data_IF_993666586938
#
_entry.id   IF_993666586938
#
_cell.length_a   1.000
_cell.length_b   1.000
_cell.length_c   1.000
_cell.angle_alpha   90.00
_cell.angle_beta   90.00
_cell.angle_gamma   90.00
#
_symmetry.space_group_name_H-M   'P 1'
#
loop_
_entity.id
_entity.type
_entity.pdbx_description
1 polymer ?
#
# COMPACT_ATOMS: atom_id res chain seq x y z
N UNK A 1 -3.89 -6.94 6.73
CA UNK A 1 -4.76 -7.22 7.85
C UNK A 1 -5.88 -8.45 6.83
N UNK A 2 -6.53 -8.38 6.42
CA UNK A 2 -7.38 -9.66 5.42
C UNK A 2 -6.77 -10.42 4.88
N UNK A 3 -5.37 -10.04 4.12
CA UNK A 3 -4.61 -11.35 3.68
C UNK A 3 -3.58 -12.36 4.70
N UNK A 4 -3.48 -11.73 5.83
CA UNK A 4 -3.28 -11.94 6.66
C UNK A 4 -3.99 -13.16 7.27
N UNK A 5 -5.41 -12.45 7.86
CA UNK A 5 -6.81 -13.47 8.10
C UNK A 5 -6.70 -14.97 7.69
N UNK A 6 -7.06 -14.47 5.46
CA UNK A 6 -6.95 -15.32 4.65
C UNK A 6 -5.95 -16.59 5.26
N UNK A 7 -4.49 -15.82 5.37
CA UNK A 7 -3.48 -17.29 5.37
C UNK A 7 -3.29 -17.47 7.26
N UNK A 8 -3.70 -17.45 8.06
CA UNK A 8 -3.83 -17.60 9.00
C UNK A 8 -5.20 -19.00 9.51
N UNK A 9 -5.91 -18.40 9.00
CA UNK A 9 -7.38 -19.36 8.82
C UNK A 9 -7.18 -20.93 7.73
N UNK A 10 -6.86 -20.35 6.00
CA UNK A 10 -5.96 -21.31 5.67
C UNK A 10 -5.49 -22.64 6.21
N UNK A 11 -4.01 -21.88 6.65
CA UNK A 11 -3.31 -22.71 7.62
C UNK A 11 -3.59 -23.24 8.39
N UNK A 12 -5.19 -23.48 9.07
CA UNK A 12 -5.68 -23.91 10.55
C UNK A 12 -5.64 -23.14 11.37
N UNK A 13 -5.30 -21.86 11.52
CA UNK A 13 -5.41 -21.17 12.73
C UNK A 13 -7.27 -21.12 13.32
N UNK A 14 -7.22 -21.36 14.42
CA UNK A 14 -8.26 -21.09 14.86
C UNK A 14 -8.80 -19.85 15.83
N UNK A 15 -10.16 -19.59 16.07
CA UNK A 15 -10.55 -17.75 16.60
C UNK A 15 -9.81 -16.78 15.66
N UNK A 16 -9.25 -16.81 14.36
CA UNK A 16 -9.05 -15.84 13.68
C UNK A 16 -10.30 -14.87 13.58
N UNK A 17 -10.06 -13.44 14.41
CA UNK A 17 -11.24 -12.69 14.37
C UNK A 17 -10.11 -11.04 13.54
N UNK A 18 -10.95 -10.35 13.03
CA UNK A 18 -10.48 -9.10 12.61
C UNK A 18 -11.55 -7.98 12.87
N UNK A 19 -11.08 -7.12 13.53
CA UNK A 19 -11.83 -5.99 13.65
C UNK A 19 -10.96 -4.82 13.36
N UNK A 20 -12.31 -4.06 12.79
CA UNK A 20 -11.92 -2.90 11.80
C UNK A 20 -13.13 -2.07 12.11
N UNK A 21 -12.99 -0.53 12.31
CA UNK A 21 -13.67 0.68 12.36
C UNK A 21 -14.86 0.87 11.16
N UNK A 22 -14.06 0.43 10.09
CA UNK A 22 -15.03 0.22 9.15
C UNK A 22 -14.51 -0.76 7.92
N UNK A 23 -15.50 -2.11 7.37
CA UNK A 23 -14.66 -3.00 7.16
C UNK A 23 -15.01 -2.39 5.15
N UNK A 24 -16.29 -1.44 5.10
CA UNK A 24 -16.25 -1.29 4.23
C UNK A 24 -14.95 -0.33 3.44
N UNK A 25 -13.73 0.45 4.08
CA UNK A 25 -12.40 0.89 4.59
C UNK A 25 -12.62 2.07 3.66
N UNK A 26 -14.19 3.25 3.65
CA UNK A 26 -13.82 4.07 3.07
C UNK A 26 -13.27 5.33 2.89
N UNK A 27 -11.91 5.19 4.25
CA UNK A 27 -11.07 6.20 4.13
C UNK A 27 -9.57 4.96 4.19
N UNK A 28 -9.29 4.20 3.91
CA UNK A 28 -8.62 2.97 4.00
C UNK A 28 -7.88 3.28 2.86
N UNK A 29 -6.06 3.23 2.83
CA UNK A 29 -5.20 3.35 1.64
C UNK A 29 -5.36 1.77 0.71
N UNK A 30 -6.82 1.10 1.12
CA UNK A 30 -6.80 -0.01 0.40
C UNK A 30 -7.70 0.35 -0.61
N UNK A 31 -8.43 0.98 0.25
CA UNK A 31 -9.81 1.52 -0.69
C UNK A 31 -9.33 2.47 -1.66
N UNK A 32 -8.21 3.31 -1.50
CA UNK A 32 -8.36 4.55 -2.10
C UNK A 32 -6.90 4.93 -2.70
N UNK A 33 -6.43 3.57 -3.00
CA UNK A 33 -5.14 3.32 -3.92
C UNK A 33 -5.84 3.75 -5.03
N UNK A 34 -4.77 3.87 -6.21
CA UNK A 34 -4.39 3.75 -7.36
C UNK A 34 -4.30 2.26 -8.40
N UNK A 35 -4.64 1.43 -7.49
CA UNK A 35 -4.70 -0.37 -7.90
C UNK A 35 -3.12 -0.52 -8.92
N UNK A 36 -2.31 0.57 -8.81
CA UNK A 36 -1.05 0.03 -9.55
C UNK A 36 0.05 -0.99 -8.79
N UNK A 37 0.05 -2.36 -9.51
CA UNK A 37 1.43 -3.41 -9.14
C UNK A 37 2.67 -3.50 -9.56
N UNK A 38 3.48 -3.19 -8.69
CA UNK A 38 4.91 -3.52 -9.45
C UNK A 38 5.74 -4.57 -9.00
N UNK A 39 6.85 -4.68 -9.53
CA UNK A 39 7.97 -5.42 -8.67
C UNK A 39 9.30 -4.67 -8.93
N UNK A 40 9.24 -3.50 -9.82
CA UNK A 40 10.12 -2.70 -10.37
C UNK A 40 10.89 -1.94 -8.81
N UNK A 41 11.56 -2.60 -7.97
CA UNK A 41 11.97 -1.41 -6.64
C UNK A 41 13.32 -2.15 -7.15
N UNK A 42 14.31 -1.37 -5.63
CA UNK A 42 15.69 -1.45 -5.31
C UNK A 42 16.04 -1.58 -4.40
N UNK A 43 15.19 -2.37 -3.95
CA UNK A 43 15.46 -3.34 -2.50
C UNK A 43 14.79 -5.11 -2.55
N UNK A 44 16.10 -6.13 -3.07
CA UNK A 44 15.48 -7.47 -3.07
C UNK A 44 14.54 -7.87 -2.24
N UNK A 45 14.12 -7.20 -0.93
CA UNK A 45 13.73 -7.60 -0.41
C UNK A 45 11.42 -7.77 -0.73
N UNK A 46 11.96 -6.05 -0.93
CA UNK A 46 10.43 -5.19 -1.67
C UNK A 46 10.56 -6.31 -2.81
N UNK A 47 10.97 -6.37 -3.85
CA UNK A 47 11.20 -7.21 -4.71
C UNK A 47 10.78 -8.28 -5.19
N UNK A 48 10.97 -9.19 -4.16
CA UNK A 48 10.43 -10.40 -3.84
C UNK A 48 9.32 -10.80 -3.49
N UNK A 49 9.06 -9.64 -2.32
CA UNK A 49 7.96 -9.65 -1.89
C UNK A 49 6.51 -9.32 -2.88
N UNK A 50 6.93 -8.33 -4.01
CA UNK A 50 6.01 -8.01 -4.94
C UNK A 50 5.98 -9.41 -5.87
N UNK A 51 6.90 -10.15 -6.24
CA UNK A 51 6.95 -10.90 -7.07
C UNK A 51 5.65 -11.86 -6.38
N UNK A 52 6.20 -12.29 -5.47
CA UNK A 52 5.40 -13.59 -5.05
C UNK A 52 4.11 -13.27 -5.24
N UNK A 53 3.75 -12.12 -4.62
CA UNK A 53 1.51 -11.07 -4.73
C UNK A 53 1.63 -11.52 -6.23
N UNK A 54 2.23 -10.84 -6.89
CA UNK A 54 1.56 -10.45 -8.13
C UNK A 54 1.63 -12.10 -9.14
N UNK A 55 2.51 -13.04 -8.63
CA UNK A 55 2.34 -14.36 -9.13
C UNK A 55 1.22 -14.91 -8.76
N UNK A 56 0.59 -14.67 -7.40
CA UNK A 56 -0.25 -15.15 -7.02
C UNK A 56 -1.75 -14.46 -7.30
N UNK A 57 -1.74 -13.02 -7.82
CA UNK A 57 -2.76 -12.08 -8.38
C UNK A 57 -3.13 -12.68 -9.83
N UNK A 58 -1.80 -12.91 -10.24
CA UNK A 58 -1.58 -13.45 -11.88
C UNK A 58 -2.66 -15.13 -11.79
N UNK A 59 -2.07 -15.73 -11.32
CA UNK A 59 -3.46 -17.17 -10.63
C UNK A 59 -4.41 -17.21 -10.39
N UNK A 60 -4.90 -15.65 -9.93
CA UNK A 60 -6.36 -15.18 -9.31
C UNK A 60 -6.69 -13.85 -10.22
N UNK A 61 -6.42 -13.90 -11.61
CA UNK A 61 -6.80 -12.70 -12.61
C UNK A 61 -8.18 -12.37 -12.18
N UNK A 62 -8.88 -13.08 -12.71
CA UNK A 62 -10.59 -12.82 -12.60
C UNK A 62 -11.18 -12.25 -11.09
N UNK A 63 -10.60 -13.02 -10.50
CA UNK A 63 -10.98 -12.37 -8.94
C UNK A 63 -10.84 -11.15 -8.24
N UNK A 64 -9.35 -10.69 -8.64
CA UNK A 64 -8.81 -9.83 -7.98
C UNK A 64 -8.27 -8.25 -9.37
N UNK A 65 -9.43 -8.73 -10.49
CA UNK A 65 -8.92 -7.97 -11.60
C UNK A 65 -7.53 -7.15 -12.51
N UNK A 66 -6.59 -8.42 -12.11
CA UNK A 66 -5.35 -8.12 -12.20
C UNK A 66 -5.16 -8.09 -14.01
N UNK A 67 -4.74 -7.52 -14.41
CA UNK A 67 -3.80 -7.39 -15.91
C UNK A 67 -2.50 -6.55 -15.83
N UNK A 68 -1.62 -7.95 -16.29
CA UNK A 68 -0.35 -7.57 -16.62
C UNK A 68 -0.05 -6.49 -18.06
N UNK A 69 -0.22 -5.39 -17.84
CA UNK A 69 -0.44 -3.95 -18.75
C UNK A 69 0.90 -3.69 -18.43
N UNK A 70 1.72 -3.56 -18.18
CA UNK A 70 2.64 -3.00 -17.70
C UNK A 70 3.22 -1.46 -16.84
N UNK A 71 4.22 -1.66 -16.42
CA UNK A 71 4.81 -0.30 -15.88
C UNK A 71 5.70 0.39 -17.14
N UNK A 72 5.71 1.80 -18.09
CA UNK A 72 6.45 2.44 -18.19
C UNK A 72 6.93 3.59 -17.56
N UNK A 73 8.15 3.52 -17.41
CA UNK A 73 8.97 4.16 -16.67
C UNK A 73 9.96 5.15 -17.10
N UNK A 74 8.83 6.84 -17.38
CA UNK A 74 10.32 7.70 -18.42
C UNK A 74 11.33 8.16 -17.81
N UNK A 75 12.74 8.12 -18.53
CA UNK A 75 14.04 8.42 -17.80
C UNK A 75 14.60 9.33 -18.40
N UNK A 76 14.98 10.54 -17.42
CA UNK A 76 16.11 11.41 -17.78
C UNK A 76 17.21 10.56 -17.94
N UNK A 77 18.32 11.04 -18.11
CA UNK A 77 20.00 10.80 -17.80
C UNK A 77 20.49 10.43 -16.89
N UNK A 78 19.66 11.41 -15.53
CA UNK A 78 20.09 10.65 -13.94
C UNK A 78 18.79 9.66 -13.62
N UNK A 79 17.58 9.95 -14.52
CA UNK A 79 16.80 8.93 -13.38
C UNK A 79 16.87 7.58 -14.30
N UNK A 80 17.78 6.94 -15.70
CA UNK A 80 18.22 5.87 -16.07
C UNK A 80 19.81 5.23 -15.43
N UNK A 81 20.52 6.08 -14.75
CA UNK A 81 21.70 5.96 -14.41
C UNK A 81 21.62 5.64 -12.59
N UNK A 82 20.58 5.82 -11.78
CA UNK A 82 20.18 5.63 -11.01
C UNK A 82 19.16 4.18 -10.74
N UNK A 83 18.17 3.89 -12.01
CA UNK A 83 17.89 2.64 -12.40
C UNK A 83 18.19 1.43 -12.70
N UNK A 84 19.27 1.75 -13.08
CA UNK A 84 20.27 0.79 -13.89
C UNK A 84 20.86 0.14 -12.57
N UNK A 85 21.13 1.02 -11.42
CA UNK A 85 21.67 0.19 -9.91
C UNK A 85 20.75 -1.04 -9.59
N UNK A 86 19.31 -1.11 -9.71
CA UNK A 86 18.64 -2.21 -9.59
C UNK A 86 18.45 -3.56 -10.90
N UNK A 87 19.19 -3.22 -12.29
CA UNK A 87 18.80 -4.53 -12.91
C UNK A 87 19.61 -5.67 -12.72
N UNK A 88 20.32 -5.24 -11.77
CA UNK A 88 20.91 -6.90 -11.26
C UNK A 88 20.18 -7.92 -10.22
N UNK A 89 19.80 -6.60 -9.66
CA UNK A 89 18.61 -7.28 -8.30
C UNK A 89 17.25 -8.02 -9.57
N UNK A 90 16.69 -7.06 -10.25
CA UNK A 90 15.46 -7.55 -11.08
C UNK A 90 15.67 -8.90 -11.98
N UNK A 91 16.94 -8.97 -12.46
CA UNK A 91 17.38 -10.01 -13.33
C UNK A 91 17.60 -11.29 -12.27
N UNK A 92 18.12 -11.11 -11.28
CA UNK A 92 18.25 -12.49 -10.25
C UNK A 92 16.86 -12.59 -9.67
N UNK A 93 15.65 -11.94 -9.35
CA UNK A 93 14.58 -12.29 -9.41
C UNK A 93 14.15 -12.74 -10.15
N UNK A 94 14.38 -12.63 -11.74
CA UNK A 94 13.45 -13.31 -12.53
C UNK A 94 12.81 -12.48 -12.98
N UNK A 95 12.61 -10.86 -12.88
CA UNK A 95 11.50 -10.07 -13.32
C UNK A 95 12.09 -9.26 -14.26
N UNK A 96 10.98 -9.38 -15.35
CA UNK A 96 11.37 -8.79 -16.71
C UNK A 96 11.25 -7.51 -17.03
N UNK A 97 12.39 -7.05 -17.79
CA UNK A 97 12.51 -5.41 -18.00
C UNK A 97 12.68 -5.44 -19.57
N UNK A 98 12.38 -4.27 -19.89
CA UNK A 98 13.26 -3.98 -21.59
C UNK A 98 13.54 -2.55 -21.10
N UNK A 99 14.60 -2.11 -21.51
CA UNK A 99 15.07 -0.80 -22.06
C UNK A 99 14.56 -0.50 -23.10
N UNK A 100 14.51 0.83 -23.41
CA UNK A 100 13.50 1.48 -24.26
C UNK A 100 14.75 2.97 -24.84
N UNK A 101 15.06 2.49 -25.73
CA UNK A 101 15.31 4.18 -26.34
C UNK A 101 14.40 4.96 -27.03
N UNK A 102 14.33 6.32 -27.45
CA UNK A 102 13.15 7.14 -27.61
C UNK A 102 12.43 7.05 -28.79
N UNK A 103 13.41 6.44 -29.45
CA UNK A 103 12.44 5.75 -31.39
C UNK A 103 11.68 4.73 -30.68
N UNK A 104 11.67 3.87 -29.79
CA UNK A 104 10.91 2.77 -29.14
C UNK A 104 10.19 2.85 -28.60
N UNK A 105 10.09 4.42 -27.62
CA UNK A 105 9.00 4.97 -27.03
C UNK A 105 8.04 5.20 -27.47
N UNK A 106 8.57 6.15 -28.50
CA UNK A 106 7.22 6.89 -29.61
C UNK A 106 6.78 5.96 -30.41
N UNK A 107 7.41 4.96 -30.59
CA UNK A 107 6.58 3.56 -31.30
C UNK A 107 5.38 3.44 -30.90
N UNK A 108 5.78 3.14 -29.18
CA UNK A 108 5.18 2.26 -28.25
C UNK A 108 3.86 3.74 -27.81
N UNK A 109 4.19 4.63 -27.53
CA UNK A 109 3.07 5.85 -26.91
C UNK A 109 2.99 7.08 -28.22
N UNK A 110 2.91 7.42 -29.05
CA UNK A 110 2.93 8.08 -29.91
C UNK A 110 2.44 9.42 -30.00
N UNK A 111 1.64 9.95 -28.64
CA UNK A 111 1.41 10.83 -28.45
C UNK A 111 2.42 11.19 -27.55
N UNK A 112 3.18 10.72 -26.96
CA UNK A 112 4.58 11.62 -26.45
C UNK A 112 5.44 12.11 -27.61
N UNK A 113 4.96 13.30 -27.47
CA UNK A 113 5.96 14.50 -28.32
C UNK A 113 7.31 15.18 -28.18
N UNK A 114 7.39 15.58 -26.77
CA UNK A 114 8.12 16.16 -25.91
C UNK A 114 9.13 15.37 -25.63
N UNK A 115 10.40 14.93 -25.89
CA UNK A 115 11.02 14.03 -25.62
C UNK A 115 12.77 14.41 -25.28
N UNK A 116 13.09 16.03 -25.32
CA UNK A 116 14.03 16.46 -25.29
C UNK A 116 15.22 16.21 -23.83
N UNK A 117 14.34 15.86 -23.01
CA UNK A 117 14.70 15.85 -21.38
C UNK A 117 14.99 14.31 -21.55
N UNK A 118 14.45 13.71 -22.06
CA UNK A 118 14.28 11.87 -22.04
C UNK A 118 15.67 11.17 -22.80
N UNK A 119 16.23 10.10 -22.20
CA UNK A 119 17.16 8.98 -22.95
C UNK A 119 16.08 7.69 -23.14
N UNK A 120 15.26 7.60 -22.94
CA UNK A 120 14.77 6.49 -23.12
C UNK A 120 13.27 6.58 -22.09
N UNK A 121 13.19 4.73 -21.95
CA UNK A 121 12.53 4.54 -20.70
C UNK A 121 12.85 2.85 -20.05
N UNK A 122 12.27 2.45 -19.15
CA UNK A 122 12.24 1.25 -18.80
C UNK A 122 10.97 0.80 -18.66
N UNK A 123 10.63 -0.13 -19.37
CA UNK A 123 9.53 -1.21 -19.21
C UNK A 123 9.74 -2.83 -18.73
N UNK A 124 8.29 -2.62 -17.68
CA UNK A 124 8.72 -3.93 -17.10
C UNK A 124 7.14 -4.44 -17.52
N UNK A 125 7.07 -5.46 -18.32
CA UNK A 125 5.72 -5.88 -18.97
C UNK A 125 4.74 -7.24 -17.81
N UNK A 126 5.33 -7.41 -16.58
CA UNK A 126 4.49 -7.93 -15.64
C UNK A 126 4.07 -7.33 -14.66
N UNK A 127 4.63 -5.96 -14.46
CA UNK A 127 3.95 -4.95 -13.61
C UNK A 127 2.82 -4.58 -13.91
N UNK A 128 1.74 -4.03 -13.57
CA UNK A 128 0.46 -4.10 -14.13
C UNK A 128 -0.96 -3.34 -12.88
N UNK A 129 -1.61 -3.30 -13.63
CA UNK A 129 -2.93 -2.97 -12.38
C UNK A 129 -3.93 -3.94 -11.99
N UNK A 130 -4.64 -3.72 -10.82
CA UNK A 130 -5.71 -4.50 -10.36
C UNK A 130 -6.59 -3.70 -9.54
N UNK A 131 -7.79 -4.45 -9.39
CA UNK A 131 -9.02 -3.79 -8.51
C UNK A 131 -8.65 -4.14 -7.11
N UNK A 132 -8.47 -2.85 -6.55
CA UNK A 132 -7.68 -3.02 -4.80
C UNK A 132 -9.13 -3.42 -4.45
N UNK A 133 -10.11 -3.41 -4.47
CA UNK A 133 -11.84 -3.61 -4.03
C UNK A 133 -12.11 -5.25 -4.33
N UNK A 134 -11.81 -5.03 -5.21
CA UNK A 134 -12.00 -6.71 -5.65
C UNK A 134 -10.89 -7.62 -4.70
N UNK A 135 -9.55 -7.56 -4.51
CA UNK A 135 -8.30 -8.04 -4.19
C UNK A 135 -8.75 -7.91 -2.61
N UNK A 136 -9.39 -7.26 -2.19
CA UNK A 136 -9.68 -6.90 -0.56
C UNK A 136 -10.93 -8.01 -0.68
N UNK A 137 -11.97 -8.38 -1.50
CA UNK A 137 -12.88 -8.68 -1.30
C UNK A 137 -12.82 -10.53 -1.38
N UNK A 138 -11.67 -10.99 -2.18
CA UNK A 138 -11.05 -12.30 -2.67
C UNK A 138 -10.68 -12.71 -1.11
N UNK A 139 -9.78 -12.07 -0.54
CA UNK A 139 -8.84 -12.18 0.59
C UNK A 139 -10.04 -12.63 1.20
N UNK A 140 -10.96 -11.09 1.74
CA UNK A 140 -11.98 -11.40 2.83
C UNK A 140 -12.63 -12.75 2.53
N UNK A 141 -13.55 -13.21 1.77
CA UNK A 141 -13.93 -14.40 1.07
C UNK A 141 -13.18 -15.68 1.64
N UNK A 142 -11.88 -15.48 1.13
CA UNK A 142 -11.04 -16.76 1.49
C UNK A 142 -10.78 -16.99 2.65
N UNK A 143 -10.80 -16.00 3.57
CA UNK A 143 -10.75 -15.88 5.28
C UNK A 143 -12.11 -16.58 5.65
N UNK A 144 -13.05 -16.07 5.17
CA UNK A 144 -14.61 -16.36 5.77
C UNK A 144 -14.60 -17.64 5.42
N UNK A 145 -14.56 -18.27 4.75
CA UNK A 145 -14.33 -19.91 3.88
C UNK A 145 -13.96 -20.44 4.88
N UNK A 146 -12.40 -20.28 5.37
CA UNK A 146 -11.57 -20.59 6.34
C UNK A 146 -11.46 -21.06 7.85
N UNK A 147 -13.12 -20.09 8.26
CA UNK A 147 -13.44 -19.72 9.32
C UNK A 147 -12.79 -18.72 10.13
N UNK A 148 -12.53 -17.06 9.62
CA UNK A 148 -12.47 -16.15 10.33
C UNK A 148 -13.75 -15.49 10.21
N UNK A 149 -13.32 -14.86 10.95
CA UNK A 149 -14.29 -13.80 11.39
C UNK A 149 -14.07 -12.23 11.24
N UNK A 150 -14.83 -11.52 10.39
CA UNK A 150 -15.04 -9.86 10.49
C UNK A 150 -15.64 -9.21 11.00
N UNK A 151 -15.55 -8.29 12.40
CA UNK A 151 -16.50 -7.59 12.60
C UNK A 151 -16.34 -6.38 12.24
N UNK A 152 -17.15 -5.25 12.10
CA UNK A 152 -17.76 -4.54 11.95
C UNK A 152 -17.44 -3.51 12.74
N UNK A 153 -16.99 -2.23 12.91
CA UNK A 153 -17.50 -0.76 13.27
C UNK A 153 -16.94 -1.00 14.55
N UNK A 154 -16.23 -1.56 15.02
CA UNK A 154 -15.27 -1.40 16.46
C UNK A 154 -14.10 -1.16 16.37
N UNK A 155 -14.20 0.32 16.83
CA UNK A 155 -12.65 1.14 17.14
C UNK A 155 -12.41 0.82 18.47
N UNK A 156 -10.87 0.35 18.37
CA UNK A 156 -9.84 0.39 19.39
C UNK A 156 -9.20 1.16 20.30
N UNK A 157 -10.15 1.38 22.04
CA UNK A 157 -9.66 2.14 22.60
C UNK A 157 -9.22 1.85 23.55
N UNK A 158 -8.73 0.60 23.82
CA UNK A 158 -7.51 0.57 24.86
C UNK A 158 -6.82 -1.13 24.73
N UNK A 159 -5.61 -1.07 24.87
CA UNK A 159 -4.80 -2.20 24.84
C UNK A 159 -3.95 -2.57 25.77
N UNK A 160 -3.84 -3.87 26.46
CA UNK A 160 -2.70 -4.10 27.62
C UNK A 160 -2.36 -5.50 27.12
N UNK A 161 -0.85 -5.33 27.40
CA UNK A 161 -0.75 -7.11 27.14
C UNK A 161 -0.15 -7.68 28.47
N UNK A 162 -0.35 -9.21 28.82
CA UNK A 162 -0.32 -9.60 30.47
C UNK A 162 -0.13 -10.80 29.64
N UNK A 163 0.98 -11.63 31.10
CA UNK A 163 0.74 -12.50 31.01
C UNK A 163 -0.30 -14.01 30.50
N UNK A 164 -1.37 -13.63 30.80
CA UNK A 164 -2.23 -14.61 30.19
C UNK A 164 -2.99 -14.08 28.85
N UNK A 165 -2.97 -12.87 28.22
CA UNK A 165 -3.42 -12.88 27.31
C UNK A 165 -3.12 -10.89 26.97
N UNK A 166 -3.55 -10.84 25.60
CA UNK A 166 -4.15 -8.97 25.41
C UNK A 166 -5.44 -8.66 25.47
N UNK A 167 -5.38 -8.36 26.55
CA UNK A 167 -6.81 -7.28 26.54
C UNK A 167 -6.94 -6.18 25.91
N UNK A 168 -8.17 -5.86 25.41
CA UNK A 168 -8.84 -4.90 24.18
C UNK A 168 -10.46 -4.65 24.34
N UNK A 169 -9.83 -3.69 24.79
CA UNK A 169 -11.35 -2.64 24.54
C UNK A 169 -11.68 -2.02 23.64
N UNK A 170 -12.93 -2.22 22.34
CA UNK A 170 -13.27 -1.49 21.72
C UNK A 170 -14.59 -0.67 21.66
N UNK A 171 -14.57 0.33 21.14
CA UNK A 171 -15.83 1.18 20.99
C UNK A 171 -16.99 0.71 19.66
N UNK A 172 -17.91 0.38 20.07
CA UNK A 172 -18.96 -0.02 18.77
C UNK A 172 -19.28 0.88 18.53
N UNK A 173 -19.32 1.79 17.39
CA UNK A 173 -19.86 2.74 16.40
C UNK A 173 -21.15 2.61 15.79
N UNK A 174 -21.50 3.67 16.01
CA UNK A 174 -23.26 3.97 15.24
C UNK A 174 -23.07 3.00 13.91
N UNK A 175 -24.66 2.41 13.42
CA UNK A 175 -25.16 1.73 12.72
C UNK A 175 -24.43 2.24 11.18
N UNK A 176 -24.34 3.43 10.60
CA UNK A 176 -24.65 3.86 9.25
C UNK A 176 -23.87 5.29 9.72
N UNK A 177 -21.80 5.64 10.16
CA UNK A 177 -21.35 7.17 10.69
C UNK A 177 -21.31 7.83 8.83
N UNK A 178 -21.92 8.77 9.12
CA UNK A 178 -21.17 9.56 8.20
C UNK A 178 -19.29 9.66 8.17
N UNK A 179 -19.08 10.27 6.88
CA UNK A 179 -17.54 10.11 6.52
C UNK A 179 -17.13 11.42 7.47
N UNK A 180 -17.50 12.06 7.85
CA UNK A 180 -17.11 12.93 8.92
C UNK A 180 -17.29 12.44 9.90
N UNK A 181 -17.88 12.07 10.42
CA UNK A 181 -17.53 10.96 11.81
C UNK A 181 -17.00 9.84 11.98
N UNK A 182 -16.73 9.22 10.62
CA UNK A 182 -15.20 8.32 10.61
C UNK A 182 -13.93 8.84 10.67
N UNK A 183 -14.00 10.43 9.96
CA UNK A 183 -12.92 10.88 10.51
C UNK A 183 -12.52 11.19 11.83
N UNK A 184 -14.01 11.62 12.24
CA UNK A 184 -13.24 12.26 13.60
C UNK A 184 -12.96 11.30 14.51
N UNK A 185 -13.93 9.68 14.14
CA UNK A 185 -13.48 8.40 15.37
C UNK A 185 -11.80 7.60 14.89
N UNK A 186 -11.59 8.19 13.94
CA UNK A 186 -10.14 7.78 13.90
C UNK A 186 -9.17 8.83 14.14
N UNK A 187 -9.00 9.86 14.02
CA UNK A 187 -8.43 11.25 14.98
C UNK A 187 -8.56 11.19 16.44
N UNK A 188 -9.45 10.64 17.04
CA UNK A 188 -9.77 10.65 18.19
C UNK A 188 -8.93 9.61 19.41
N UNK A 189 -8.32 8.69 18.14
CA UNK A 189 -7.36 7.85 18.43
C UNK A 189 -6.11 7.88 18.93
N UNK A 190 -5.64 9.16 18.54
CA UNK A 190 -4.61 10.02 19.17
C UNK A 190 -4.90 9.93 20.92
N UNK A 191 -5.87 10.69 21.30
CA UNK A 191 -6.23 10.73 22.50
C UNK A 191 -7.20 9.25 22.61
N UNK A 192 -7.28 8.10 22.71
CA UNK A 192 -7.57 7.08 22.99
C UNK A 192 -7.68 6.77 24.59
N UNK A 193 -8.48 6.19 25.16
CA UNK A 193 -8.90 5.67 26.56
C UNK A 193 -9.97 5.00 26.54
N UNK A 194 -9.82 4.51 27.84
CA UNK A 194 -10.89 3.35 28.07
C UNK A 194 -11.97 3.97 27.86
N UNK A 195 -13.54 3.35 26.99
CA UNK A 195 -14.87 3.88 26.99
C UNK A 195 -15.72 3.26 27.97
N UNK A 196 -16.63 3.61 28.57
CA UNK A 196 -17.84 3.33 29.58
C UNK A 196 -18.54 2.27 28.61
N UNK A 197 -18.69 1.17 28.86
CA UNK A 197 -19.50 0.13 28.18
C UNK A 197 -18.68 -0.36 27.03
N UNK A 198 -17.90 -0.17 26.88
CA UNK A 198 -17.17 -0.86 25.89
C UNK A 198 -16.95 -2.49 25.75
N UNK A 199 -16.94 -2.90 24.51
CA UNK A 199 -16.41 -4.45 24.27
C UNK A 199 -15.56 -4.97 24.61
N UNK A 200 -15.22 -5.94 26.04
CA UNK A 200 -13.98 -6.14 26.11
C UNK A 200 -13.44 -7.49 25.54
N UNK A 201 -12.81 -8.00 25.77
CA UNK A 201 -11.64 -9.03 24.86
C UNK A 201 -10.53 -9.91 25.09
N UNK A 202 -10.43 -10.89 25.27
CA UNK A 202 -9.08 -11.14 25.21
C UNK A 202 -8.65 -11.95 24.71
N UNK A 203 -7.23 -11.37 24.00
CA UNK A 203 -6.96 -12.40 22.62
C UNK A 203 -5.67 -12.93 23.32
N UNK A 204 -5.27 -14.45 22.79
CA UNK A 204 -3.58 -14.80 22.78
C UNK A 204 -3.04 -14.12 22.26
N UNK A 205 -3.27 -13.51 20.78
CA UNK A 205 -2.47 -13.05 19.88
C UNK A 205 -3.08 -12.02 19.42
N UNK A 206 -2.12 -10.56 19.08
CA UNK A 206 -2.86 -9.45 18.59
C UNK A 206 -2.10 -9.02 16.86
N UNK A 207 -2.49 -8.52 16.02
CA UNK A 207 -1.36 -8.08 15.04
C UNK A 207 -1.94 -6.89 14.34
N UNK A 208 -1.09 -5.73 14.77
CA UNK A 208 -1.35 -4.22 14.46
C UNK A 208 -1.10 -4.10 12.97
N UNK A 209 -2.31 -4.26 12.48
CA UNK A 209 -2.46 -3.99 10.65
C UNK A 209 -3.42 -2.55 10.35
N UNK A 210 -3.44 -1.61 11.74
CA UNK A 210 -4.06 -0.16 11.46
C UNK A 210 -3.92 0.53 10.75
N UNK A 211 -2.46 -0.03 9.59
CA UNK A 211 -2.18 1.05 8.43
C UNK A 211 -2.24 2.61 9.47
N UNK A 212 -2.33 3.55 8.42
CA UNK A 212 -2.26 4.89 8.71
C UNK A 212 -2.37 5.39 10.16
N UNK A 213 -3.33 4.56 10.99
CA UNK A 213 -3.25 4.68 12.41
C UNK A 213 -2.61 3.37 13.84
N UNK A 214 -1.89 2.68 12.69
CA UNK A 214 -0.51 1.79 13.51
C UNK A 214 0.10 2.26 14.22
N UNK A 215 0.51 3.90 14.50
CA UNK A 215 1.18 4.15 15.46
C UNK A 215 0.47 4.35 16.69
N UNK A 216 -1.12 4.99 16.71
CA UNK A 216 -2.01 5.12 17.69
C UNK A 216 -2.11 3.55 18.57
N UNK A 217 -2.04 2.79 17.39
CA UNK A 217 -2.57 1.49 18.24
C UNK A 217 -0.81 0.83 18.89
N UNK A 218 0.33 1.38 18.37
CA UNK A 218 1.36 0.82 18.68
C UNK A 218 1.58 0.93 20.59
N UNK A 219 1.21 2.34 20.29
CA UNK A 219 1.25 2.96 22.09
C UNK A 219 -0.07 2.33 22.92
N UNK A 220 -1.14 2.07 22.33
CA UNK A 220 -1.79 1.59 23.33
C UNK A 220 -1.48 0.08 23.23
N UNK A 221 -0.70 -0.83 22.83
CA UNK A 221 -0.15 -1.93 22.97
C UNK A 221 1.26 -1.63 23.80
N UNK A 222 1.75 -0.80 23.69
CA UNK A 222 3.20 -0.29 24.73
C UNK A 222 4.32 -0.31 23.91
N UNK A 223 4.46 -0.04 22.82
CA UNK A 223 5.78 0.31 21.89
C UNK A 223 5.75 1.46 21.29
N UNK A 224 7.04 1.54 20.12
CA UNK A 224 7.48 2.68 19.45
C UNK A 224 6.91 1.97 17.98
N UNK A 225 6.15 2.99 17.44
CA UNK A 225 6.13 2.86 15.65
C UNK A 225 6.54 4.21 15.21
N UNK A 226 7.72 3.84 14.41
CA UNK A 226 8.70 5.17 13.90
C UNK A 226 7.65 5.71 12.71
N UNK A 227 6.70 5.05 12.29
CA UNK A 227 5.53 5.68 11.12
C UNK A 227 5.33 6.70 11.09
N UNK A 228 4.80 7.43 10.00
CA UNK A 228 4.46 8.56 10.38
C UNK A 228 2.61 8.40 8.85
N UNK A 229 1.40 9.35 9.25
CA UNK A 229 0.71 9.58 7.53
C UNK A 229 0.88 10.86 7.28
N UNK A 230 0.98 10.47 6.03
CA UNK A 230 0.76 11.78 4.90
C UNK A 230 0.05 11.59 4.01
N UNK A 231 -0.76 12.91 3.72
CA UNK A 231 -1.77 12.80 2.46
C UNK A 231 -1.59 12.51 1.29
N UNK A 232 -1.93 11.42 0.76
CA UNK A 232 -1.69 11.35 -1.18
C UNK A 232 -3.27 11.50 -1.80
N UNK A 233 -2.69 12.30 -3.24
CA UNK A 233 -3.59 13.18 -3.66
C UNK A 233 -4.38 12.53 -5.07
N UNK A 234 -5.17 12.26 -5.78
CA UNK A 234 -5.57 11.14 -6.84
C UNK A 234 -6.62 11.92 -7.40
N UNK A 235 -6.30 12.33 -8.86
CA UNK A 235 -7.28 12.88 -9.85
C UNK A 235 -7.78 12.12 -10.82
N UNK A 236 -8.81 12.25 -11.43
CA UNK A 236 -9.77 11.94 -12.25
C UNK A 236 -9.88 12.45 -13.44
N UNK A 237 -9.27 12.22 -14.31
CA UNK A 237 -9.31 13.34 -15.47
C UNK A 237 -9.89 12.58 -17.05
N UNK A 238 -9.98 13.64 -18.10
CA UNK A 238 -10.49 12.76 -19.23
C UNK A 238 -8.93 13.19 -20.19
N UNK A 239 -8.48 12.73 -21.66
CA UNK A 239 -8.01 12.95 -22.53
C UNK A 239 -8.78 12.63 -23.46
N UNK A 240 -9.54 13.72 -24.03
CA UNK A 240 -10.57 13.26 -25.95
C UNK A 240 -9.47 12.82 -26.62
N UNK A 241 -8.14 13.61 -26.44
CA UNK A 241 -7.38 13.30 -27.71
C UNK A 241 -6.07 12.29 -27.93
N UNK A 242 -6.68 11.54 -26.61
CA UNK A 242 -4.87 10.31 -26.19
C UNK A 242 -6.17 9.36 -25.98
N UNK A 243 -6.05 8.34 -27.20
CA UNK A 243 -5.90 6.70 -26.23
C UNK A 243 -4.96 6.19 -26.04
N UNK A 244 -5.40 5.89 -24.96
CA UNK A 244 -3.81 5.36 -23.90
C UNK A 244 -5.02 3.72 -23.38
N UNK A 245 -5.83 3.51 -24.08
CA UNK A 245 -6.64 1.80 -23.69
C UNK A 245 -5.80 0.65 -23.43
N UNK A 246 -4.13 0.91 -24.50
CA UNK A 246 -3.59 -0.25 -24.31
C UNK A 246 -2.23 -0.01 -23.78
N UNK A 247 -2.47 1.04 -23.08
CA UNK A 247 -1.09 1.65 -22.12
C UNK A 247 -1.52 1.17 -20.37
N UNK A 248 -0.50 0.70 -19.67
CA UNK A 248 -0.55 0.05 -18.83
C UNK A 248 -0.10 1.37 -17.78
N UNK A 249 0.51 1.70 -16.59
CA UNK A 249 0.76 2.71 -15.63
C UNK A 249 2.08 2.95 -16.34
N UNK A 250 1.90 3.92 -16.53
CA UNK A 250 3.17 5.71 -16.84
C UNK A 250 3.41 6.28 -15.86
N UNK A 251 4.54 6.65 -16.02
CA UNK A 251 5.43 6.77 -14.38
C UNK A 251 6.79 8.41 -15.35
N UNK A 252 6.26 9.40 -15.27
CA UNK A 252 6.75 10.88 -16.43
C UNK A 252 7.90 11.27 -15.40
N UNK A 253 8.73 11.84 -15.76
CA UNK A 253 10.40 11.67 -15.29
C UNK A 253 9.62 13.66 -14.07
N UNK A 254 8.59 14.09 -14.38
CA UNK A 254 8.25 14.66 -13.01
C UNK A 254 7.93 14.56 -11.90
N UNK A 255 7.22 12.78 -11.78
CA UNK A 255 7.10 12.29 -10.75
C UNK A 255 5.60 11.96 -10.96
N UNK A 256 5.05 12.81 -11.64
CA UNK A 256 3.62 12.05 -11.63
C UNK A 256 3.79 10.78 -12.55
N UNK A 257 2.38 10.20 -12.28
CA UNK A 257 2.12 8.40 -12.65
C UNK A 257 0.80 8.95 -12.95
N UNK A 258 0.65 8.25 -14.03
CA UNK A 258 -0.86 7.77 -14.60
C UNK A 258 -1.70 6.25 -15.41
N UNK A 259 -2.63 6.06 -15.04
CA UNK A 259 -3.06 5.14 -16.08
C UNK A 259 -4.73 5.03 -16.42
N UNK A 260 -5.31 4.71 -17.70
CA UNK A 260 -6.51 4.26 -18.24
C UNK A 260 -7.40 3.45 -16.90
N UNK A 261 -8.28 4.32 -16.84
CA UNK A 261 -9.05 3.70 -16.10
C UNK A 261 -10.76 3.81 -16.07
N UNK A 262 -11.78 2.99 -16.41
CA UNK A 262 -13.17 3.10 -16.44
C UNK A 262 -13.56 4.18 -17.67
N UNK A 263 -12.40 4.30 -19.15
CA UNK A 263 -12.86 5.44 -19.65
C UNK A 263 -12.06 6.75 -19.62
N UNK A 264 -11.67 6.63 -18.29
CA UNK A 264 -10.95 7.89 -18.00
C UNK A 264 -9.54 8.12 -17.93
N UNK A 265 -8.20 8.44 -17.33
CA UNK A 265 -7.52 8.65 -16.49
C UNK A 265 -7.53 9.07 -15.51
N UNK A 266 -6.73 8.14 -14.13
CA UNK A 266 -6.16 8.03 -13.10
C UNK A 266 -4.84 8.49 -12.90
N UNK A 267 -4.69 9.61 -12.45
CA UNK A 267 -3.07 10.14 -11.83
C UNK A 267 -2.77 10.30 -11.01
N UNK A 268 -1.93 10.76 -10.14
CA UNK A 268 -1.40 11.51 -8.95
C UNK A 268 0.19 11.80 -8.88
N UNK A 269 0.65 12.41 -8.26
CA UNK A 269 2.02 12.80 -7.69
C UNK A 269 2.65 12.29 -6.16
N UNK A 270 3.80 11.87 -5.61
CA UNK A 270 3.80 12.09 -4.45
C UNK A 270 4.85 12.94 -4.03
N UNK A 271 3.93 14.13 -3.40
CA UNK A 271 4.28 15.74 -2.93
C UNK A 271 5.25 15.19 -1.88
N UNK A 272 6.63 15.34 -1.80
CA UNK A 272 7.53 15.19 -0.81
C UNK A 272 7.35 16.28 0.50
N UNK A 273 6.77 17.53 0.20
CA UNK A 273 6.58 18.82 1.24
C UNK A 273 5.37 18.32 1.85
N UNK A 274 4.40 17.38 2.00
CA UNK A 274 2.80 17.21 2.53
C UNK A 274 3.05 17.31 3.69
N UNK A 275 2.56 17.41 4.69
CA UNK A 275 2.68 17.91 5.97
C UNK A 275 2.06 16.55 6.62
N UNK A 276 2.85 16.21 7.24
CA UNK A 276 2.44 14.79 8.25
C UNK A 276 1.09 15.01 8.86
N UNK A 277 0.46 14.40 8.77
CA UNK A 277 -1.25 13.89 9.53
C UNK A 277 -2.03 13.29 9.24
N UNK A 278 -3.33 13.52 9.35
CA UNK A 278 -4.17 12.63 8.87
C UNK A 278 -5.55 13.59 8.04
N UNK A 279 -4.86 13.94 6.92
CA UNK A 279 -5.75 14.74 6.19
C UNK A 279 -6.17 13.73 4.81
N UNK A 280 -7.61 13.90 4.28
CA UNK A 280 -8.56 13.38 3.67
C UNK A 280 -9.19 14.54 2.72
N UNK A 281 -8.60 15.33 2.77
CA UNK A 281 -9.11 16.74 1.88
C UNK A 281 -8.19 16.49 0.68
N UNK A 282 -8.87 17.08 -0.42
CA UNK A 282 -8.61 16.79 -1.67
C UNK A 282 -8.63 18.47 -2.44
N UNK A 283 -7.17 18.33 -2.63
CA UNK A 283 -6.68 20.67 -3.01
C UNK A 283 -7.76 20.86 -4.38
N UNK A 284 -8.63 19.95 -4.68
CA UNK A 284 -9.43 20.61 -5.82
C UNK A 284 -9.15 20.69 -7.24
N UNK A 285 -8.94 21.59 -8.08
CA UNK A 285 -8.82 22.15 -9.71
C UNK A 285 -7.34 22.55 -8.97
N UNK A 286 -6.43 23.49 -8.60
CA UNK A 286 -5.36 23.94 -8.34
C UNK A 286 -3.97 22.81 -8.05
N UNK A 287 -4.64 21.66 -6.80
CA UNK A 287 -4.06 21.04 -7.04
C UNK A 287 -3.58 19.60 -8.39
N UNK A 288 -4.56 19.85 -9.20
CA UNK A 288 -4.76 19.10 -10.58
C UNK A 288 -3.84 20.13 -11.71
N UNK A 289 -4.03 21.27 -11.47
CA UNK A 289 -3.60 22.48 -12.39
C UNK A 289 -2.16 21.97 -12.38
N UNK A 290 -1.89 22.32 -11.25
CA UNK A 290 -0.39 22.85 -11.28
C UNK A 290 0.76 21.52 -10.60
N UNK A 291 0.31 20.49 -10.35
CA UNK A 291 0.93 18.83 -10.26
C UNK A 291 0.55 18.33 -11.09
N UNK A 292 -0.46 17.84 -11.43
CA UNK A 292 -0.94 17.06 -12.69
C UNK A 292 -0.74 17.22 -14.41
N UNK A 293 -1.62 18.28 -14.40
CA UNK A 293 -1.47 18.80 -15.76
C UNK A 293 -0.67 19.85 -16.48
N UNK A 294 0.05 20.88 -15.17
CA UNK A 294 1.67 21.36 -16.17
C UNK A 294 2.35 20.33 -16.40
N UNK A 295 2.74 18.87 -15.51
CA UNK A 295 3.99 18.71 -16.15
C UNK A 295 3.27 17.72 -17.35
N UNK A 296 2.18 17.02 -17.49
CA UNK A 296 1.68 16.18 -18.35
C UNK A 296 1.70 17.33 -19.95
N UNK A 297 1.00 18.25 -19.87
CA UNK A 297 1.36 19.08 -20.89
C UNK A 297 2.85 19.53 -21.09
N UNK A 298 3.65 19.54 -20.42
CA UNK A 298 4.83 19.53 -20.78
C UNK A 298 5.95 18.63 -21.50
N UNK A 299 4.81 17.18 -21.29
CA UNK A 299 5.29 15.84 -22.12
C UNK A 299 4.83 15.54 -23.67
N UNK A 300 3.23 15.89 -23.54
CA UNK A 300 2.48 16.29 -24.81
C UNK A 300 1.80 17.06 -24.73
N UNK A 301 1.80 17.64 -26.14
CA UNK A 301 1.31 19.04 -26.52
C UNK A 301 -0.32 18.46 -26.52
N UNK A 302 -0.79 17.24 -26.72
CA UNK A 302 -2.15 16.62 -26.86
C UNK A 302 -2.89 16.37 -25.48
N UNK A 303 -2.14 16.75 -24.27
CA UNK A 303 -2.15 17.35 -22.87
C UNK A 303 -2.40 18.46 -22.27
N UNK A 304 -2.37 19.39 -22.89
CA UNK A 304 -3.07 20.40 -23.05
C UNK A 304 -4.23 20.74 -22.98
N UNK A 305 -4.98 19.63 -23.97
CA UNK A 305 -6.37 20.01 -23.50
C UNK A 305 -7.14 18.44 -22.40
N UNK A 306 -6.15 18.32 -21.50
CA UNK A 306 -6.73 17.69 -20.65
C UNK A 306 -8.17 18.18 -19.68
N UNK A 307 -8.84 17.53 -18.93
CA UNK A 307 -10.06 17.89 -18.58
C UNK A 307 -10.32 17.01 -17.21
N UNK A 308 -10.15 18.12 -15.79
CA UNK A 308 -10.05 17.61 -15.14
C UNK A 308 -11.86 16.83 -14.38
N UNK A 309 -11.91 16.16 -13.59
CA UNK A 309 -13.23 15.73 -13.50
C UNK A 309 -13.40 15.68 -11.84
N UNK A 310 -12.73 14.96 -10.75
CA UNK A 310 -12.82 14.95 -9.55
C UNK A 310 -11.17 14.28 -8.87
N UNK A 311 -11.48 14.61 -7.70
CA UNK A 311 -10.06 13.50 -7.16
C UNK A 311 -10.57 13.22 -5.54
N UNK A 312 -9.43 12.73 -4.79
CA UNK A 312 -9.71 12.64 -3.60
C UNK A 312 -8.24 12.22 -3.16
N UNK A 313 -7.95 12.60 -1.73
CA UNK A 313 -7.02 12.68 -0.67
C UNK A 313 -7.56 10.88 0.26
N UNK A 314 -6.09 10.48 0.42
CA UNK A 314 -5.76 9.41 1.16
C UNK A 314 -5.13 9.67 1.77
N UNK A 315 -4.93 8.43 3.09
CA UNK A 315 -3.49 8.01 3.56
C UNK A 315 -2.47 7.28 3.12
N UNK A 316 -0.76 7.73 3.31
CA UNK A 316 0.07 6.45 2.87
C UNK A 316 0.55 6.52 4.49
N UNK A 317 1.28 5.66 5.06
CA UNK A 317 1.89 5.16 6.24
C UNK A 317 3.22 4.87 5.99
N UNK A 318 4.30 6.07 6.03
CA UNK A 318 5.49 5.99 5.35
C UNK A 318 6.31 5.93 7.24
N UNK A 319 7.25 4.62 6.48
CA UNK A 319 8.16 4.48 7.44
C UNK A 319 9.28 4.96 7.46
N UNK A 320 10.67 5.31 8.10
CA UNK A 320 11.29 6.30 7.76
C UNK A 320 12.72 5.57 6.75
N UNK A 321 12.67 4.13 6.40
CA UNK A 321 13.55 3.61 5.40
C UNK A 321 12.59 3.59 4.01
N UNK A 322 11.20 3.74 3.87
CA UNK A 322 10.38 3.99 2.57
C UNK A 322 10.03 2.62 2.64
N UNK A 323 9.94 0.93 3.09
CA UNK A 323 9.85 -0.24 3.65
C UNK A 323 8.94 -0.42 4.46
N UNK A 324 8.11 -1.60 4.21
CA UNK A 324 7.16 -2.26 5.25
C UNK A 324 7.49 -2.50 6.83
N UNK A 325 7.15 -2.12 7.82
CA UNK A 325 7.33 -2.65 8.73
C UNK A 325 6.32 -4.02 9.60
N UNK A 326 7.30 -5.38 9.46
CA UNK A 326 6.23 -6.55 9.73
C UNK A 326 7.49 -7.70 10.59
N UNK A 327 6.51 -8.08 11.46
CA UNK A 327 6.88 -9.12 12.39
C UNK A 327 6.66 -9.40 13.98
N UNK A 328 7.12 -9.96 14.91
CA UNK A 328 7.06 -9.49 16.35
C UNK A 328 7.14 -9.15 17.04
N UNK A 329 6.48 -7.85 17.66
CA UNK A 329 6.91 -6.90 18.88
C UNK A 329 7.83 -7.15 19.74
N UNK A 330 8.94 -6.55 20.16
CA UNK A 330 9.34 -6.51 21.51
C UNK A 330 8.69 -5.83 22.19
N UNK A 331 7.66 -6.14 23.03
CA UNK A 331 6.90 -5.37 24.19
C UNK A 331 7.43 -5.58 25.60
N UNK A 332 7.57 -4.67 26.57
CA UNK A 332 8.15 -4.51 27.73
C UNK A 332 7.88 -6.19 28.28
N UNK A 333 7.59 -6.92 27.99
CA UNK A 333 7.31 -8.48 28.27
C UNK A 333 8.71 -8.72 27.96
N UNK A 334 8.86 -10.51 28.47
CA UNK A 334 10.26 -11.12 27.84
C UNK A 334 9.81 -11.26 26.43
N UNK A 335 11.41 -11.69 25.65
CA UNK A 335 11.56 -11.62 23.80
C UNK A 335 11.20 -12.94 23.85
N UNK A 336 10.16 -13.16 23.36
CA UNK A 336 9.43 -14.34 22.31
C UNK A 336 8.25 -14.77 23.31
N UNK A 337 7.65 -13.89 23.59
CA UNK A 337 5.92 -14.50 24.50
C UNK A 337 5.31 -14.16 23.08
N UNK A 338 5.70 -14.03 21.61
CA UNK A 338 4.66 -14.30 20.64
C UNK A 338 3.48 -13.46 20.67
N UNK A 339 3.23 -12.71 21.51
CA UNK A 339 2.16 -11.94 21.72
C UNK A 339 1.23 -10.55 20.61
N UNK A 340 2.31 -9.77 20.59
CA UNK A 340 2.69 -8.89 19.70
C UNK A 340 3.34 -8.89 18.78
N UNK A 341 2.05 -9.06 17.12
CA UNK A 341 2.70 -8.65 16.00
C UNK A 341 2.13 -7.52 15.05
N UNK A 342 3.18 -6.55 14.16
CA UNK A 342 2.59 -5.85 13.43
C UNK A 342 2.84 -5.80 11.76
N UNK A 343 2.41 -5.37 11.08
CA UNK A 343 1.86 -5.23 9.26
C UNK A 343 1.63 -4.38 8.59
N UNK A 344 2.05 -2.97 8.99
CA UNK A 344 1.89 -1.88 8.52
C UNK A 344 3.02 -1.33 8.06
N UNK A 345 2.77 0.13 7.63
CA UNK A 345 4.13 1.28 6.91
C UNK A 345 4.29 0.96 5.86
N UNK A 346 3.60 0.54 4.88
CA UNK A 346 4.23 -0.01 3.66
C UNK A 346 4.39 1.35 2.43
N UNK A 347 4.19 2.24 3.05
CA UNK A 347 4.96 3.36 2.32
C UNK A 347 4.47 3.23 0.78
N UNK A 348 3.12 3.13 0.62
CA UNK A 348 2.63 2.95 -0.62
C UNK A 348 2.76 1.57 -1.60
N UNK A 349 3.32 0.59 -1.24
CA UNK A 349 3.47 -0.72 -1.35
C UNK A 349 2.65 -1.72 -0.80
N UNK A 350 1.28 -1.42 -0.21
CA UNK A 350 1.03 -2.27 0.55
C UNK A 350 -0.12 -3.43 -0.45
N UNK A 351 -0.60 -2.86 -1.42
CA UNK A 351 -1.03 -3.76 -2.64
C UNK A 351 -0.40 -4.91 -3.05
N UNK A 352 0.79 -4.75 -3.63
CA UNK A 352 2.00 -5.22 -4.74
C UNK A 352 2.24 -6.50 -2.93
N UNK A 353 2.75 -6.29 -1.79
CA UNK A 353 3.44 -7.00 -0.91
C UNK A 353 2.49 -7.47 0.04
N UNK A 354 0.71 -7.58 -0.36
CA UNK A 354 -0.41 -8.20 0.48
C UNK A 354 -0.19 -9.51 0.93
N UNK A 355 -0.30 -10.03 -0.30
CA UNK A 355 -0.07 -11.84 -0.11
C UNK A 355 0.83 -12.29 0.29
N UNK A 356 2.47 -12.28 -0.03
CA UNK A 356 3.44 -12.74 0.36
C UNK A 356 3.94 -12.03 1.71
N UNK A 357 3.74 -10.99 2.52
CA UNK A 357 3.76 -10.60 3.90
C UNK A 357 2.59 -11.49 4.28
N UNK A 358 1.50 -11.25 4.08
CA UNK A 358 0.37 -11.99 5.00
C UNK A 358 0.62 -13.68 4.89
N UNK A 359 1.27 -14.39 3.69
CA UNK A 359 1.03 -15.47 4.28
C UNK A 359 2.22 -15.90 5.08
N UNK A 360 3.78 -14.83 4.79
CA UNK A 360 5.24 -14.77 5.52
C UNK A 360 4.65 -14.64 7.27
N UNK A 361 3.77 -13.90 7.63
CA UNK A 361 3.66 -13.33 8.94
C UNK A 361 2.96 -14.23 9.41
N UNK A 362 1.80 -14.99 8.51
CA UNK A 362 1.41 -16.15 9.24
C UNK A 362 1.99 -17.47 9.46
N UNK A 363 2.83 -17.68 8.74
CA UNK A 363 4.11 -18.59 8.84
C UNK A 363 4.78 -18.23 10.43
N UNK A 364 5.38 -17.25 10.13
CA UNK A 364 6.24 -16.60 11.28
C UNK A 364 5.14 -16.74 12.68
N UNK A 365 4.08 -16.56 13.16
CA UNK A 365 2.78 -17.03 13.83
C UNK A 365 3.09 -18.45 14.46
N UNK A 366 2.30 -18.63 12.89
CA UNK A 366 2.22 -20.46 13.28
C UNK A 366 3.56 -21.00 13.81
N UNK A 367 4.55 -20.77 12.92
CA UNK A 367 5.62 -22.13 12.85
C UNK A 367 7.24 -21.11 14.16
N UNK A 368 6.55 -19.98 14.15
CA UNK A 368 8.28 -19.40 14.81
C UNK A 368 8.86 -19.10 13.65
N UNK A 369 9.05 -19.54 12.32
CA UNK A 369 9.51 -18.65 11.14
C UNK A 369 8.78 -19.21 9.80
N UNK A 370 9.14 -17.97 8.75
CA UNK A 370 8.47 -18.22 7.40
C UNK A 370 9.48 -18.68 6.90
N UNK A 371 9.06 -19.43 4.99
CA UNK A 371 9.64 -19.78 4.38
C UNK A 371 9.38 -19.11 3.25
N UNK A 372 8.72 -18.45 2.99
CA UNK A 372 8.64 -17.34 2.19
C UNK A 372 9.06 -16.59 1.83
N UNK A 373 9.45 -15.91 2.89
CA UNK A 373 9.99 -14.94 3.32
C UNK A 373 10.90 -14.64 4.41
N UNK A 374 12.31 -14.18 4.50
CA UNK A 374 13.00 -13.42 5.85
C UNK A 374 12.08 -12.31 6.30
N UNK A 375 11.41 -12.07 7.66
CA UNK A 375 10.73 -11.68 8.37
C UNK A 375 11.82 -10.39 8.86
N UNK A 376 13.28 -10.92 9.07
CA UNK A 376 13.45 -10.35 9.94
C UNK A 376 14.29 -8.65 9.39
N UNK A 377 14.41 -8.87 8.04
CA UNK A 377 14.73 -7.56 7.56
C UNK A 377 13.47 -6.91 7.39
N UNK A 378 12.27 -7.27 8.09
CA UNK A 378 11.56 -6.43 7.81
C UNK A 378 10.92 -5.95 9.33
N UNK A 379 11.81 -6.48 10.09
CA UNK A 379 11.33 -6.04 11.30
C UNK A 379 11.45 -4.51 12.13
N UNK A 380 10.93 -3.90 12.63
CA UNK A 380 10.81 -2.89 13.50
C UNK A 380 12.16 -2.87 14.00
N UNK A 381 12.35 -3.61 14.85
CA UNK A 381 13.54 -3.82 15.58
C UNK A 381 15.14 -2.95 14.57
N UNK A 382 14.92 -3.26 13.43
CA UNK A 382 15.59 -2.60 12.07
C UNK A 382 16.40 -1.21 12.17
N UNK A 383 15.23 -0.78 12.82
CA UNK A 383 15.58 0.62 12.85
C UNK A 383 16.69 1.16 14.18
N UNK A 384 16.69 0.35 15.20
CA UNK A 384 17.50 0.35 16.15
C UNK A 384 18.80 0.30 16.04
N UNK A 385 18.97 -0.90 15.03
CA UNK A 385 19.65 -1.81 14.18
C UNK A 385 20.84 -0.96 13.56
N UNK A 386 19.78 0.06 13.27
CA UNK A 386 20.62 0.79 11.78
C UNK A 386 20.78 -0.56 10.53
N UNK A 387 20.03 -1.28 10.46
CA UNK A 387 19.97 -2.03 9.16
C UNK A 387 18.76 -1.74 8.21
N UNK A 388 18.72 -0.16 8.05
CA UNK A 388 17.63 -0.18 6.80
C UNK A 388 17.07 -0.73 5.61
N UNK A 389 16.20 -0.88 5.16
CA UNK A 389 15.57 -0.76 3.83
C UNK A 389 14.95 0.18 3.12
N UNK A 390 16.62 1.40 2.72
CA UNK A 390 16.05 2.57 2.05
C UNK A 390 15.81 2.44 0.43
N UNK A 391 14.05 2.13 0.55
CA UNK A 391 13.47 2.21 -0.96
C UNK A 391 13.58 3.87 -1.38
N UNK A 392 13.61 3.78 -2.58
CA UNK A 392 13.69 5.03 -3.19
C UNK A 392 12.63 5.21 -4.73
N UNK A 393 12.33 3.85 -4.59
CA UNK A 393 10.86 4.19 -6.16
C UNK A 393 9.52 4.14 -5.38
N UNK A 394 9.66 5.16 -4.76
CA UNK A 394 8.30 5.54 -4.27
C UNK A 394 8.01 6.77 -5.12
N UNK A 395 6.44 6.09 -5.62
CA UNK A 395 5.70 7.14 -5.88
C UNK A 395 4.39 7.69 -5.64
#
# INVERSE_FOLDING_TARGET
GSALAMALAEKGAKGVVVYDPDLEGTLSSSELNAGGVRATFFQPANILCSRLSIDYFAAHAEEVGYRACGYLWLQSVEGMARTERSFENWRMAGWPYEVWDVAKLKAHASWIDKTDDLVGAVYAPRDGLLNPNLLKLHFRHRAKAAGATFVDRHLLRDAKVGAAGVHLQFEKLGSNPSREEKVDAYRSLEKSSPTPGGVRITADRIVNCAGPWAKEVARMLGYDCPSYSVRRQISLFDARDVDLSTCGMMIDTSGVYFHPEAGYILGGIAERDEPIGQNFEYSGEDFFQEKIWMPLAERSSKFEALRHLKGWGGLYEVSPDESAIIGEVETGMPRGTGRVFESHSYSGHGVMHSYACGVALAERMLNGKSRLLDLDVFAGSRFERGKLLSESAVI
#
